data_IF_220125296429
#
_entry.id   IF_220125296429
#
_cell.length_a   1.000
_cell.length_b   1.000
_cell.length_c   1.000
_cell.angle_alpha   90.00
_cell.angle_beta   90.00
_cell.angle_gamma   90.00
#
_symmetry.space_group_name_H-M   'P 1'
#
loop_
_entity.id
_entity.type
_entity.pdbx_description
1 polymer ?
#
# COMPACT_ATOMS: atom_id res chain seq x y z
N UNK A 1 40.17 -8.84 -37.98
CA UNK A 1 39.33 -8.74 -38.78
C UNK A 1 37.61 -10.40 -38.36
N UNK A 2 38.17 -11.11 -37.98
CA UNK A 2 37.74 -12.42 -37.34
C UNK A 2 37.08 -12.27 -36.17
N UNK A 3 37.56 -12.04 -35.46
CA UNK A 3 37.09 -11.49 -33.84
C UNK A 3 36.26 -10.39 -33.61
N UNK A 4 36.21 -9.16 -34.83
CA UNK A 4 35.42 -8.36 -34.23
C UNK A 4 33.81 -8.92 -34.85
N UNK A 5 33.88 -9.50 -36.31
CA UNK A 5 32.58 -10.16 -36.98
C UNK A 5 32.06 -11.12 -35.59
N UNK A 6 32.68 -11.87 -35.17
CA UNK A 6 32.55 -12.80 -34.11
C UNK A 6 31.29 -12.15 -33.02
N UNK A 7 32.33 -11.30 -32.26
CA UNK A 7 31.91 -9.98 -31.56
C UNK A 7 30.46 -9.45 -31.45
N UNK A 8 30.21 -9.33 -32.91
CA UNK A 8 29.19 -8.47 -33.63
C UNK A 8 27.99 -9.06 -33.43
N UNK A 9 28.28 -10.72 -33.74
CA UNK A 9 27.17 -11.71 -33.71
C UNK A 9 26.91 -11.75 -32.23
N UNK A 10 27.38 -12.42 -31.47
CA UNK A 10 27.43 -12.64 -30.48
C UNK A 10 26.43 -11.81 -29.46
N UNK A 11 27.08 -10.42 -29.56
CA UNK A 11 26.29 -8.97 -28.99
C UNK A 11 24.71 -8.59 -30.17
N UNK A 12 24.88 -9.05 -31.23
CA UNK A 12 23.45 -9.07 -31.39
C UNK A 12 22.23 -9.77 -31.09
N UNK A 13 23.14 -11.41 -30.58
CA UNK A 13 21.76 -12.49 -30.46
C UNK A 13 21.81 -12.14 -29.06
N UNK A 14 22.62 -11.69 -27.79
CA UNK A 14 22.31 -11.28 -26.79
C UNK A 14 21.53 -9.85 -26.56
N UNK A 15 21.51 -9.30 -27.66
CA UNK A 15 20.62 -7.90 -27.43
C UNK A 15 18.91 -8.58 -27.87
N UNK A 16 18.90 -9.58 -29.02
CA UNK A 16 17.83 -9.92 -29.44
C UNK A 16 16.97 -10.49 -27.95
N UNK A 17 18.27 -11.89 -27.77
CA UNK A 17 17.44 -12.55 -26.28
C UNK A 17 16.82 -11.67 -25.39
N UNK A 18 17.80 -10.59 -24.68
CA UNK A 18 17.49 -9.78 -24.05
C UNK A 18 15.92 -8.64 -24.24
N UNK A 19 15.65 -8.46 -25.19
CA UNK A 19 14.49 -7.75 -26.03
C UNK A 19 13.63 -9.26 -25.89
N UNK A 20 13.71 -10.22 -26.54
CA UNK A 20 12.20 -11.43 -26.36
C UNK A 20 12.13 -11.20 -24.36
N UNK A 21 13.07 -11.31 -24.16
CA UNK A 21 13.22 -11.78 -22.23
C UNK A 21 11.92 -10.21 -21.95
N UNK A 22 12.60 -9.13 -21.99
CA UNK A 22 11.70 -8.11 -22.02
C UNK A 22 10.06 -7.84 -22.33
N UNK A 23 10.14 -8.78 -23.53
CA UNK A 23 8.72 -8.59 -24.16
C UNK A 23 7.79 -9.70 -23.53
N UNK A 24 8.76 -10.73 -23.42
CA UNK A 24 7.40 -11.61 -22.84
C UNK A 24 7.27 -11.31 -21.17
N UNK A 25 8.02 -10.26 -20.21
CA UNK A 25 8.13 -9.96 -18.81
C UNK A 25 6.85 -8.88 -19.60
N UNK A 26 6.99 -7.81 -19.97
CA UNK A 26 5.09 -6.89 -20.33
C UNK A 26 4.50 -7.29 -21.22
N UNK A 27 4.29 -8.69 -21.85
CA UNK A 27 2.82 -9.48 -21.36
C UNK A 27 2.17 -9.95 -20.77
N UNK A 28 3.17 -10.79 -19.87
CA UNK A 28 2.98 -11.43 -18.60
C UNK A 28 2.06 -10.26 -17.57
N UNK A 29 2.97 -8.84 -17.38
CA UNK A 29 2.27 -7.74 -16.56
C UNK A 29 1.26 -7.24 -17.12
N UNK A 30 0.67 -7.29 -18.62
CA UNK A 30 -0.62 -6.46 -19.25
C UNK A 30 -1.64 -7.47 -18.73
N UNK A 31 -1.33 -8.72 -18.72
CA UNK A 31 -2.83 -9.74 -18.04
C UNK A 31 -2.52 -9.74 -17.14
N UNK A 32 -1.95 -9.26 -15.81
CA UNK A 32 -2.32 -9.37 -14.57
C UNK A 32 -2.50 -7.91 -14.32
N UNK A 33 -2.05 -7.32 -14.91
CA UNK A 33 -3.21 -5.81 -14.73
C UNK A 33 -4.38 -6.02 -15.13
N UNK A 34 -5.10 -6.48 -16.16
CA UNK A 34 -6.00 -6.97 -16.81
C UNK A 34 -6.99 -8.12 -15.89
N UNK A 35 -6.43 -8.47 -15.14
CA UNK A 35 -6.79 -9.21 -13.76
C UNK A 35 -7.26 -8.30 -12.32
N UNK A 36 -6.78 -6.95 -12.28
CA UNK A 36 -7.18 -6.19 -11.05
C UNK A 36 -5.60 -6.01 -10.63
N UNK A 37 -4.80 -6.17 -11.06
CA UNK A 37 -3.51 -6.00 -9.88
C UNK A 37 -3.01 -4.66 -10.38
N UNK A 38 -3.07 -3.26 -10.63
CA UNK A 38 -3.00 -2.65 -10.91
C UNK A 38 -1.66 -2.18 -10.05
N UNK A 39 -1.32 -2.67 -9.18
CA UNK A 39 0.46 -2.47 -8.21
C UNK A 39 1.52 -2.84 -9.46
N UNK A 40 0.99 -3.90 -9.90
CA UNK A 40 2.05 -4.21 -10.94
C UNK A 40 2.45 -3.32 -11.88
N UNK A 41 1.45 -2.48 -12.71
CA UNK A 41 2.03 -1.87 -13.45
C UNK A 41 2.84 -0.84 -12.86
N UNK A 42 2.19 0.02 -11.79
CA UNK A 42 3.38 1.07 -11.17
C UNK A 42 4.28 0.65 -10.60
N UNK A 43 4.97 -1.07 -10.18
CA UNK A 43 6.18 -0.71 -9.74
C UNK A 43 7.02 -0.78 -11.12
N UNK A 44 6.26 -1.68 -12.16
CA UNK A 44 7.10 -1.58 -13.31
C UNK A 44 7.65 -0.30 -13.69
N UNK A 45 6.20 1.04 -13.93
CA UNK A 45 6.74 1.63 -13.98
C UNK A 45 7.78 2.64 -13.40
N UNK A 46 7.92 2.47 -12.08
CA UNK A 46 8.50 3.34 -11.14
C UNK A 46 9.89 2.80 -11.17
N UNK A 47 10.27 1.21 -11.36
CA UNK A 47 11.73 0.75 -11.94
C UNK A 47 11.98 1.07 -13.21
N UNK A 48 11.27 1.49 -13.99
CA UNK A 48 11.88 2.51 -15.57
C UNK A 48 12.18 3.95 -14.92
N UNK A 49 11.14 4.29 -14.00
CA UNK A 49 11.45 5.97 -14.06
C UNK A 49 12.72 5.84 -13.42
N UNK A 50 13.83 7.21 -13.72
CA UNK A 50 15.05 7.46 -13.38
C UNK A 50 14.88 8.55 -12.36
N UNK A 51 13.94 9.02 -12.31
CA UNK A 51 13.81 10.22 -11.71
C UNK A 51 12.91 9.38 -9.92
N UNK A 52 13.71 8.83 -8.84
CA UNK A 52 13.45 8.45 -7.84
C UNK A 52 13.27 9.24 -6.71
N UNK A 53 12.78 10.52 -7.02
CA UNK A 53 12.39 11.81 -5.99
C UNK A 53 12.01 11.43 -4.71
N UNK A 54 12.53 11.24 -3.39
CA UNK A 54 11.71 11.02 -2.14
C UNK A 54 11.99 12.25 -2.19
N UNK A 55 10.84 13.13 -1.32
CA UNK A 55 11.06 14.65 -0.40
C UNK A 55 12.22 14.38 0.42
N UNK A 56 13.58 14.91 -0.24
CA UNK A 56 14.57 14.70 0.29
C UNK A 56 15.05 16.02 1.02
N UNK A 57 14.40 17.46 0.94
CA UNK A 57 14.08 18.49 1.52
C UNK A 57 13.31 19.33 1.18
N UNK A 58 12.63 20.17 2.47
CA UNK A 58 11.35 21.08 2.30
C UNK A 58 11.94 22.42 2.80
N UNK A 59 11.00 23.42 2.56
CA UNK A 59 11.26 24.74 2.76
C UNK A 59 10.70 25.25 4.13
N UNK A 60 11.54 25.35 4.93
CA UNK A 60 11.16 25.39 6.69
C UNK A 60 10.29 27.10 6.34
N UNK A 61 9.50 27.36 7.31
CA UNK A 61 8.85 28.91 7.47
C UNK A 61 10.14 29.75 7.69
N UNK A 62 11.17 29.86 8.00
CA UNK A 62 12.12 30.49 7.90
C UNK A 62 12.79 30.82 7.03
N UNK A 63 12.29 30.26 5.71
CA UNK A 63 13.08 30.35 4.84
C UNK A 63 14.01 29.43 4.34
N UNK A 64 14.41 28.69 5.05
CA UNK A 64 15.88 27.45 4.57
C UNK A 64 15.36 26.07 4.24
N UNK A 65 16.19 25.62 4.17
CA UNK A 65 16.10 23.83 3.77
C UNK A 65 15.99 23.03 4.84
N UNK A 66 15.17 21.86 5.15
CA UNK A 66 15.11 20.61 6.32
C UNK A 66 17.10 19.82 5.40
N UNK A 67 17.23 19.59 6.54
CA UNK A 67 18.55 19.04 6.34
C UNK A 67 18.40 17.50 6.68
N UNK A 68 17.59 17.02 7.56
CA UNK A 68 17.53 15.89 8.17
C UNK A 68 16.16 15.45 7.90
N UNK A 69 15.65 13.58 7.75
CA UNK A 69 14.37 13.62 7.18
C UNK A 69 13.47 13.28 8.34
N UNK A 70 13.95 13.43 9.49
CA UNK A 70 13.09 13.66 10.96
C UNK A 70 12.53 15.18 10.33
N UNK A 71 13.71 16.52 10.19
CA UNK A 71 12.90 17.59 9.97
C UNK A 71 12.50 17.78 8.74
N UNK A 72 12.77 17.37 7.94
CA UNK A 72 11.38 17.35 6.75
C UNK A 72 10.55 16.69 6.96
N UNK A 73 10.00 15.24 8.13
CA UNK A 73 8.66 15.06 8.47
C UNK A 73 7.95 16.15 9.55
N UNK A 74 8.70 16.32 10.62
CA UNK A 74 8.11 17.54 11.13
C UNK A 74 7.64 18.84 10.11
N UNK A 75 8.37 19.23 9.69
CA UNK A 75 7.99 20.48 8.75
C UNK A 75 6.43 20.23 7.75
N UNK A 76 6.45 18.97 7.61
CA UNK A 76 5.22 18.41 6.74
C UNK A 76 4.39 18.48 7.48
N UNK A 77 4.34 18.11 8.84
CA UNK A 77 3.25 17.67 9.71
C UNK A 77 2.74 19.08 10.53
N UNK A 78 4.00 20.03 10.36
CA UNK A 78 3.41 21.42 10.84
C UNK A 78 2.47 21.74 9.79
N UNK A 79 2.92 22.21 8.89
CA UNK A 79 2.47 22.60 7.34
C UNK A 79 1.23 21.93 7.47
N UNK A 80 0.81 21.09 7.40
CA UNK A 80 -0.47 20.07 7.39
C UNK A 80 -1.51 20.57 8.48
N UNK A 81 -1.04 20.52 9.88
CA UNK A 81 -1.11 21.29 11.13
C UNK A 81 -1.98 22.38 10.57
N UNK A 82 -1.53 23.60 10.14
CA UNK A 82 -1.61 25.00 9.99
C UNK A 82 -2.54 24.94 9.36
N UNK A 83 -3.11 24.15 8.20
CA UNK A 83 -4.12 24.68 7.16
C UNK A 83 -5.40 23.93 7.56
N UNK A 84 -5.20 22.90 9.01
CA UNK A 84 -6.25 21.95 9.52
C UNK A 84 -7.43 23.20 10.59
N UNK A 85 -8.60 22.83 10.44
CA UNK A 85 -9.18 24.13 11.42
C UNK A 85 -8.88 23.26 12.92
N UNK A 86 -8.61 24.25 13.41
CA UNK A 86 -8.44 23.55 15.08
C UNK A 86 -9.28 23.37 16.06
N UNK A 87 -10.04 22.35 15.99
CA UNK A 87 -11.88 22.07 16.87
C UNK A 87 -11.14 22.73 18.01
N UNK A 88 -11.31 23.59 18.75
CA UNK A 88 -11.42 23.99 20.38
C UNK A 88 -12.34 23.36 20.83
N UNK A 89 -12.04 22.30 21.75
CA UNK A 89 -13.14 21.18 22.37
C UNK A 89 -14.39 21.87 23.17
N UNK A 90 -14.76 22.75 22.50
CA UNK A 90 -16.05 23.64 22.64
C UNK A 90 -17.16 21.88 22.54
N UNK A 91 -18.26 22.71 22.77
CA UNK A 91 -20.18 22.02 21.83
C UNK A 91 -19.85 22.06 20.72
N UNK A 92 -19.92 20.18 20.28
CA UNK A 92 -20.30 20.18 18.78
C UNK A 92 -20.81 21.29 17.91
N UNK A 93 -20.50 22.20 16.84
CA UNK A 93 -21.67 22.63 15.82
C UNK A 93 -23.06 21.63 15.69
N UNK A 94 -24.15 22.81 16.25
CA UNK A 94 -25.85 22.22 15.77
C UNK A 94 -25.87 21.16 14.50
N UNK A 95 -26.35 19.84 14.94
CA UNK A 95 -26.12 19.37 13.67
C UNK A 95 -27.74 19.78 13.05
N UNK A 96 -28.12 20.01 12.59
CA UNK A 96 -29.29 19.81 11.73
C UNK A 96 -30.21 18.95 11.73
N UNK A 97 -29.23 17.66 11.17
CA UNK A 97 -29.22 16.48 10.68
C UNK A 97 -30.05 15.30 12.07
N UNK A 98 -31.61 15.28 11.91
CA UNK A 98 -31.53 14.22 12.80
C UNK A 98 -32.22 13.00 11.94
N UNK A 99 -31.28 12.05 11.94
CA UNK A 99 -31.58 10.68 11.24
C UNK A 99 -33.33 10.09 11.50
N UNK A 100 -34.13 10.37 10.30
CA UNK A 100 -35.72 9.80 10.82
C UNK A 100 -36.27 8.50 10.46
N UNK A 101 -35.14 7.76 10.43
CA UNK A 101 -35.16 6.00 10.08
C UNK A 101 -35.10 5.25 11.22
N UNK A 102 -35.62 4.15 11.20
CA UNK A 102 -35.49 3.02 12.03
C UNK A 102 -33.66 2.76 12.47
N UNK A 103 -33.76 3.39 13.80
CA UNK A 103 -32.10 3.32 14.24
C UNK A 103 -31.68 1.80 14.11
N UNK A 104 -30.54 1.33 13.43
CA UNK A 104 -29.88 0.46 13.85
C UNK A 104 -29.87 -0.28 15.15
N UNK A 105 -30.43 -1.01 15.55
CA UNK A 105 -30.26 -1.30 17.14
C UNK A 105 -29.58 -2.66 17.33
N UNK A 106 -29.25 -3.85 16.53
CA UNK A 106 -28.24 -4.34 16.36
C UNK A 106 -27.93 -4.69 15.45
N UNK A 107 -26.77 -5.73 15.29
CA UNK A 107 -26.25 -6.51 13.96
C UNK A 107 -25.38 -7.69 14.60
N UNK A 108 -26.42 -8.67 13.57
CA UNK A 108 -25.54 -10.10 13.92
C UNK A 108 -24.80 -10.13 13.00
N UNK A 109 -23.54 -10.69 13.43
CA UNK A 109 -22.32 -11.31 12.82
C UNK A 109 -21.91 -12.54 12.69
N UNK A 110 -22.24 -13.01 11.60
CA UNK A 110 -21.98 -14.97 12.09
C UNK A 110 -20.10 -14.90 11.66
N UNK A 111 -20.05 -16.11 11.84
CA UNK A 111 -19.02 -16.83 12.36
C UNK A 111 -17.77 -16.69 10.64
N UNK A 112 -18.85 -16.59 9.71
CA UNK A 112 -18.07 -16.96 8.12
C UNK A 112 -17.77 -15.06 7.77
N UNK A 113 -18.28 -14.21 8.58
CA UNK A 113 -18.19 -12.86 8.43
C UNK A 113 -16.79 -12.43 9.12
N UNK A 114 -16.81 -12.87 10.10
CA UNK A 114 -15.47 -12.45 11.01
C UNK A 114 -14.51 -13.44 10.16
N UNK A 115 -14.58 -14.67 10.36
CA UNK A 115 -13.82 -15.39 9.50
C UNK A 115 -13.31 -14.69 7.99
N UNK A 116 -13.80 -14.39 7.08
CA UNK A 116 -13.86 -13.63 5.83
C UNK A 116 -12.81 -12.33 6.47
N UNK A 117 -13.20 -11.33 7.11
CA UNK A 117 -12.70 -9.95 7.85
C UNK A 117 -10.86 -10.66 8.21
N UNK A 118 -10.90 -11.03 8.84
CA UNK A 118 -9.94 -11.95 9.25
C UNK A 118 -8.99 -12.44 8.36
N UNK A 119 -9.83 -13.12 6.94
CA UNK A 119 -8.63 -13.79 6.23
C UNK A 119 -7.90 -12.32 5.49
N UNK A 120 -8.92 -12.12 5.04
CA UNK A 120 -8.61 -10.46 4.04
C UNK A 120 -7.52 -9.24 4.89
N UNK A 121 -7.43 -9.72 6.51
CA UNK A 121 -6.06 -8.51 6.67
C UNK A 121 -4.97 -8.83 6.52
N UNK A 122 -4.18 -7.08 6.33
CA UNK A 122 -2.80 -7.14 5.64
C UNK A 122 -2.06 -7.79 6.73
N UNK A 123 -1.28 -8.83 6.66
CA UNK A 123 0.00 -8.58 7.69
C UNK A 123 1.08 -7.89 8.16
N UNK A 124 0.81 -7.15 6.93
CA UNK A 124 2.00 -6.16 7.25
C UNK A 124 1.78 -4.89 8.15
N UNK A 125 0.08 -4.46 8.15
CA UNK A 125 -0.34 -3.34 8.68
C UNK A 125 0.52 -3.29 10.04
N UNK A 126 0.23 -2.02 10.70
CA UNK A 126 0.64 -1.50 11.81
C UNK A 126 -0.49 -2.06 12.84
N UNK A 127 -0.12 -2.28 14.24
CA UNK A 127 -0.54 -2.55 15.01
C UNK A 127 -1.63 -1.74 15.89
N UNK A 128 -3.24 -1.87 16.06
CA UNK A 128 -4.07 -0.52 16.48
C UNK A 128 -3.29 0.14 18.16
N UNK A 129 -4.54 0.68 18.55
CA UNK A 129 -4.50 1.63 20.08
C UNK A 129 -4.55 0.70 20.44
N UNK A 130 -4.79 -1.04 20.54
CA UNK A 130 -4.36 -2.21 21.45
C UNK A 130 -3.26 -2.86 21.35
N UNK A 131 -2.18 -2.82 20.53
CA UNK A 131 -1.05 -2.98 19.91
C UNK A 131 -0.98 -4.41 19.94
N UNK A 132 -2.03 -4.86 19.39
CA UNK A 132 -2.30 -5.99 18.71
C UNK A 132 -1.77 -6.26 16.91
N UNK A 133 -1.07 -7.31 16.31
CA UNK A 133 -0.57 -6.89 15.16
C UNK A 133 -1.74 -8.12 14.75
N UNK A 134 -1.72 -7.61 13.32
CA UNK A 134 -2.76 -7.97 12.20
C UNK A 134 -2.41 -9.79 12.22
N UNK A 135 -0.75 -9.86 11.91
CA UNK A 135 -0.40 -11.56 11.73
C UNK A 135 -1.00 -12.37 12.82
N UNK A 136 -0.93 -11.89 14.30
CA UNK A 136 -1.38 -12.55 15.05
C UNK A 136 -2.78 -12.95 14.97
N UNK A 137 -3.97 -12.19 14.68
CA UNK A 137 -5.23 -12.59 14.46
C UNK A 137 -5.38 -13.32 13.07
N UNK A 138 -4.75 -13.19 12.01
CA UNK A 138 -5.16 -13.73 11.06
C UNK A 138 -3.94 -15.62 11.07
N UNK A 139 -3.20 -15.62 12.80
CA UNK A 139 -2.72 -16.84 12.76
C UNK A 139 -3.95 -17.39 13.34
N UNK A 140 -4.82 -17.07 14.26
CA UNK A 140 -5.76 -17.04 14.59
C UNK A 140 -6.51 -18.11 14.18
N UNK A 141 -7.40 -17.12 12.87
CA UNK A 141 -7.80 -17.36 11.75
C UNK A 141 -8.11 -18.76 11.36
N UNK A 142 -6.72 -19.23 11.28
CA UNK A 142 -6.58 -20.92 10.70
C UNK A 142 -7.08 -21.81 11.77
N UNK A 143 -6.67 -21.37 12.83
CA UNK A 143 -6.80 -22.39 14.16
C UNK A 143 -8.59 -22.35 14.53
N UNK A 144 -9.21 -21.45 14.10
CA UNK A 144 -11.29 -21.30 14.42
C UNK A 144 -11.74 -22.25 13.67
N UNK A 145 -11.31 -22.42 12.42
CA UNK A 145 -11.61 -23.76 11.65
C UNK A 145 -11.15 -25.07 11.88
N UNK A 146 -10.47 -25.21 12.48
CA UNK A 146 -9.76 -26.20 13.39
C UNK A 146 -11.11 -27.38 14.62
N UNK A 147 -11.37 -26.25 15.43
CA UNK A 147 -12.38 -26.03 16.33
C UNK A 147 -13.60 -26.04 15.82
N UNK A 148 -14.08 -25.75 14.53
CA UNK A 148 -15.51 -26.30 13.95
C UNK A 148 -15.62 -26.89 13.17
N UNK A 149 -15.12 -28.11 13.77
CA UNK A 149 -15.08 -29.55 12.99
C UNK A 149 -15.48 -30.40 14.26
N UNK A 150 -16.40 -31.02 14.46
CA UNK A 150 -16.58 -31.38 15.95
C UNK A 150 -15.67 -32.94 15.79
N UNK A 151 -14.93 -32.67 16.70
CA UNK A 151 -14.02 -33.98 16.02
C UNK A 151 -15.01 -34.93 17.09
N UNK A 152 -15.11 -35.92 16.13
CA UNK A 152 -15.62 -37.34 16.42
C UNK A 152 -14.78 -38.27 17.04
#
# INVERSE_FOLDING_TARGET
PASFASYCHFRNVSVSTIREAQMKYEEGLSEDVKKGDTKVFYSYLRSKTTIKESVTSVRKPDGTLSESTKETADTINFTFQSVFVKEDGGPLPHINYVFNGTPLTDIDFSVSDVYEVLCKLKESSAPGPDGMHPKVLKRMCKRTQLTLVPTI
#
